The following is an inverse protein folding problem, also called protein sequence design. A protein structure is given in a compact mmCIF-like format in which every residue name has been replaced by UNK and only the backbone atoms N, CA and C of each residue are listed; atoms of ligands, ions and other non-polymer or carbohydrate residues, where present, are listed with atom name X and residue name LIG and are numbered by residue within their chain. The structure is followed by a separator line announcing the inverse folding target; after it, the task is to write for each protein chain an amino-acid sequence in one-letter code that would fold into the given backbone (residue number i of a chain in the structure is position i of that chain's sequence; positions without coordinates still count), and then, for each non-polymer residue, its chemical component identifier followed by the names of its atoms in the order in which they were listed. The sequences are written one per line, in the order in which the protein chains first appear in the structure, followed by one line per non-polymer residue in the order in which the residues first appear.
data_IF_503385597171
#
_entry.id   IF_503385597171
#
_cell.length_a   1.000
_cell.length_b   1.000
_cell.length_c   1.000
_cell.angle_alpha   90.00
_cell.angle_beta   90.00
_cell.angle_gamma   90.00
#
_symmetry.space_group_name_H-M   'P 1'
#
loop_
_entity.id
_entity.type
_entity.pdbx_description
1 polymer ?
#
# COMPACT_ATOMS: atom_id res chain seq x y z
N UNK A 1 -1.08 -45.53 6.86
CA UNK A 1 -1.68 -45.50 8.26
C UNK A 1 -1.93 -46.96 8.98
N UNK A 2 -2.33 -47.82 8.31
CA UNK A 2 -2.58 -49.01 9.26
C UNK A 2 -1.10 -49.72 9.70
N UNK A 3 -0.53 -49.76 8.61
CA UNK A 3 0.78 -49.94 8.73
C UNK A 3 1.81 -49.43 9.63
N UNK A 4 1.34 -47.96 9.31
CA UNK A 4 2.60 -46.96 10.17
C UNK A 4 2.58 -47.46 11.90
N UNK A 5 1.02 -48.13 12.23
CA UNK A 5 0.42 -47.98 13.90
C UNK A 5 1.25 -49.38 14.11
N UNK A 6 0.94 -50.45 13.29
CA UNK A 6 1.57 -51.22 13.46
C UNK A 6 3.13 -51.74 13.78
N UNK A 7 4.09 -50.87 13.44
CA UNK A 7 5.14 -50.07 12.96
C UNK A 7 5.68 -49.37 14.53
N UNK A 8 5.15 -48.69 14.79
CA UNK A 8 5.43 -47.71 16.18
C UNK A 8 4.89 -49.42 17.11
N UNK A 9 4.15 -49.81 17.26
CA UNK A 9 3.38 -51.06 18.33
C UNK A 9 4.99 -51.98 18.74
N UNK A 10 5.83 -52.04 17.06
CA UNK A 10 6.52 -53.10 17.40
C UNK A 10 8.08 -52.49 17.64
N UNK A 11 8.18 -51.05 17.69
CA UNK A 11 9.49 -50.50 17.99
C UNK A 11 9.11 -50.30 19.51
N UNK A 12 7.69 -50.09 20.14
CA UNK A 12 8.00 -49.40 21.45
C UNK A 12 8.13 -51.03 22.62
N UNK A 13 7.46 -51.99 22.05
CA UNK A 13 7.91 -53.35 22.99
C UNK A 13 7.86 -54.25 22.45
N UNK A 14 9.36 -54.65 22.64
CA UNK A 14 10.23 -56.03 22.10
C UNK A 14 9.14 -57.43 22.59
N UNK A 15 7.84 -57.07 22.71
CA UNK A 15 7.43 -58.78 23.25
C UNK A 15 5.99 -58.04 22.23
N UNK A 16 5.38 -59.55 21.81
CA UNK A 16 4.30 -59.70 20.85
C UNK A 16 3.08 -59.71 21.70
N UNK A 17 2.42 -58.17 21.72
CA UNK A 17 0.99 -57.90 22.40
C UNK A 17 0.28 -58.32 21.75
N UNK A 18 -0.53 -59.33 21.78
CA UNK A 18 -1.95 -59.22 20.62
C UNK A 18 -2.58 -57.81 20.89
N UNK A 19 -2.01 -56.84 20.25
CA UNK A 19 -3.40 -55.74 20.20
C UNK A 19 -4.65 -56.03 19.92
N UNK A 20 -5.39 -56.31 20.78
CA UNK A 20 -7.26 -56.22 19.79
C UNK A 20 -7.55 -55.64 19.23
N UNK A 21 -8.18 -55.90 18.22
CA UNK A 21 -8.38 -55.14 16.88
C UNK A 21 -9.57 -53.98 16.88
N UNK A 22 -10.27 -54.13 18.29
CA UNK A 22 -11.17 -53.34 18.66
C UNK A 22 -10.65 -51.66 19.05
N UNK A 23 -9.37 -52.14 19.98
CA UNK A 23 -8.34 -51.24 20.29
C UNK A 23 -7.58 -50.51 19.38
N UNK A 24 -7.48 -51.01 17.89
CA UNK A 24 -7.01 -50.20 16.77
C UNK A 24 -7.95 -49.21 16.23
N UNK A 25 -9.33 -50.31 16.48
CA UNK A 25 -10.52 -49.73 15.62
C UNK A 25 -10.80 -48.33 16.38
N UNK A 26 -10.87 -48.23 17.90
CA UNK A 26 -10.85 -47.11 18.73
C UNK A 26 -10.30 -45.84 18.25
N UNK A 27 -8.71 -46.01 18.48
CA UNK A 27 -7.67 -45.14 17.97
C UNK A 27 -8.13 -44.23 16.88
N UNK A 28 -8.20 -45.42 15.90
CA UNK A 28 -8.83 -44.65 14.38
C UNK A 28 -10.09 -43.56 14.34
N UNK A 29 -11.16 -44.39 15.00
CA UNK A 29 -12.15 -43.22 15.05
C UNK A 29 -11.73 -42.02 15.77
N UNK A 30 -11.34 -42.01 17.18
CA UNK A 30 -10.78 -40.92 17.69
C UNK A 30 -9.79 -40.13 17.03
N UNK A 31 -8.99 -40.66 16.22
CA UNK A 31 -7.93 -40.09 15.41
C UNK A 31 -9.09 -38.95 14.20
N UNK A 32 -9.59 -40.25 12.96
CA UNK A 32 -10.49 -39.20 12.49
C UNK A 32 -11.50 -38.32 12.98
N UNK A 33 -11.93 -38.81 14.22
CA UNK A 33 -13.06 -37.76 15.18
C UNK A 33 -11.93 -36.32 15.30
N UNK A 34 -10.87 -36.47 15.66
CA UNK A 34 -10.03 -34.95 16.15
C UNK A 34 -9.69 -34.24 14.23
N UNK A 35 -9.56 -35.07 13.43
CA UNK A 35 -9.14 -34.45 12.29
C UNK A 35 -10.10 -34.19 11.87
N UNK A 36 -11.73 -34.66 11.69
CA UNK A 36 -13.06 -33.62 11.41
C UNK A 36 -12.97 -32.57 12.08
N UNK A 37 -13.07 -32.84 13.77
CA UNK A 37 -13.42 -31.38 14.65
C UNK A 37 -12.22 -30.37 14.16
N UNK A 38 -10.99 -30.86 13.93
CA UNK A 38 -9.60 -29.85 13.58
C UNK A 38 -10.52 -29.17 12.27
N UNK A 39 -10.73 -29.69 11.41
CA UNK A 39 -11.42 -29.45 9.98
C UNK A 39 -12.29 -28.60 10.26
N UNK A 40 -13.46 -28.87 10.40
CA UNK A 40 -14.53 -28.23 10.75
C UNK A 40 -14.19 -27.09 11.25
N UNK A 41 -13.83 -26.80 12.83
CA UNK A 41 -13.01 -25.52 13.61
C UNK A 41 -12.48 -24.90 12.52
N UNK A 42 -11.48 -25.07 11.68
CA UNK A 42 -10.89 -24.57 10.38
C UNK A 42 -11.51 -24.12 9.50
N UNK A 43 -12.70 -25.08 9.25
CA UNK A 43 -13.74 -24.06 8.23
C UNK A 43 -15.05 -23.23 9.11
N UNK A 44 -15.05 -23.32 10.12
CA UNK A 44 -15.80 -22.10 10.95
C UNK A 44 -15.19 -21.38 11.44
N UNK A 45 -14.21 -21.18 11.68
CA UNK A 45 -13.32 -19.89 11.79
C UNK A 45 -13.01 -19.14 10.17
N UNK A 46 -12.55 -20.28 9.16
CA UNK A 46 -12.31 -19.79 7.79
C UNK A 46 -13.70 -18.65 7.47
N UNK A 47 -15.19 -19.75 7.48
CA UNK A 47 -16.44 -18.56 7.47
C UNK A 47 -17.07 -17.85 8.25
N UNK A 48 -16.72 -17.94 9.68
CA UNK A 48 -16.89 -16.40 10.53
C UNK A 48 -16.03 -15.23 9.79
N UNK A 49 -14.74 -15.83 9.46
CA UNK A 49 -13.50 -14.36 8.69
C UNK A 49 -14.66 -14.27 7.60
N UNK A 50 -15.48 -14.67 6.83
CA UNK A 50 -16.31 -13.97 5.69
C UNK A 50 -17.40 -13.16 5.80
N UNK A 51 -17.84 -12.93 7.29
CA UNK A 51 -18.71 -11.62 7.93
C UNK A 51 -18.14 -10.59 9.04
N UNK A 52 -16.99 -10.01 8.69
CA UNK A 52 -16.59 -9.22 9.57
C UNK A 52 -17.66 -8.36 9.51
N UNK A 53 -18.34 -7.60 10.49
CA UNK A 53 -19.70 -6.09 10.23
C UNK A 53 -18.29 -5.05 9.94
N UNK A 54 -18.70 -4.32 8.95
CA UNK A 54 -17.95 -2.86 8.76
C UNK A 54 -18.59 -1.98 10.07
N UNK A 55 -17.45 -1.69 10.91
CA UNK A 55 -17.73 -0.86 12.62
C UNK A 55 -18.23 0.08 12.21
N UNK A 56 -17.34 0.98 13.10
CA UNK A 56 -17.49 2.78 12.89
C UNK A 56 -17.57 3.55 12.06
N UNK A 57 -16.15 3.05 11.23
CA UNK A 57 -15.46 3.62 10.25
C UNK A 57 -14.93 2.57 9.35
N UNK A 58 -14.63 2.63 8.27
CA UNK A 58 -14.27 1.83 7.40
C UNK A 58 -13.87 2.25 6.03
N UNK A 59 -13.00 1.59 5.56
CA UNK A 59 -12.41 2.29 3.65
C UNK A 59 -13.20 1.12 3.06
N UNK A 60 -13.62 1.19 1.88
CA UNK A 60 -13.99 0.72 0.68
C UNK A 60 -13.34 0.79 -0.49
N UNK A 61 -12.05 -0.44 -0.75
CA UNK A 61 -11.76 -0.20 -2.27
C UNK A 61 -12.64 -1.43 -3.20
N UNK A 62 -12.50 -0.36 -4.59
CA UNK A 62 -13.86 -1.28 -5.65
C UNK A 62 -12.39 -1.20 -6.69
N UNK A 63 -12.25 -2.96 -6.77
CA UNK A 63 -11.48 -3.50 -6.95
C UNK A 63 -11.92 -3.36 -9.06
N UNK A 64 -13.15 -2.97 -9.60
CA UNK A 64 -13.24 -2.79 -10.88
C UNK A 64 -12.38 -1.36 -11.15
N UNK A 65 -12.19 -0.31 -10.47
CA UNK A 65 -11.77 1.08 -10.43
C UNK A 65 -10.18 0.73 -10.56
N UNK A 66 -9.73 -0.45 -9.44
CA UNK A 66 -8.41 -0.85 -9.74
C UNK A 66 -7.68 -1.05 -10.75
N UNK A 67 -8.39 -2.25 -11.37
CA UNK A 67 -8.13 -3.00 -12.85
C UNK A 67 -8.74 -2.06 -14.05
N UNK A 68 -9.57 -1.80 -14.21
CA UNK A 68 -9.60 -0.20 -15.03
C UNK A 68 -8.43 0.70 -15.07
N UNK A 69 -8.11 1.22 -13.94
CA UNK A 69 -6.09 1.65 -13.43
C UNK A 69 -5.48 1.27 -14.17
N UNK A 70 -5.47 -0.10 -13.82
CA UNK A 70 -3.91 -0.97 -14.53
C UNK A 70 -4.45 -1.28 -16.31
N UNK A 71 -5.63 -1.22 -16.31
CA UNK A 71 -5.81 -0.95 -18.06
C UNK A 71 -5.35 0.13 -18.96
N UNK A 72 -5.56 1.13 -17.80
CA UNK A 72 -5.63 2.63 -18.64
C UNK A 72 -4.04 2.54 -18.71
N UNK A 73 -2.95 2.13 -17.37
CA UNK A 73 -2.06 2.76 -17.02
C UNK A 73 -1.17 1.56 -17.82
N UNK A 74 -1.57 0.55 -18.62
CA UNK A 74 -0.84 -0.36 -19.09
C UNK A 74 -0.85 -0.03 -21.36
N UNK A 75 -1.74 0.65 -21.45
CA UNK A 75 -1.48 1.60 -22.85
C UNK A 75 -0.40 2.32 -22.82
N UNK A 76 0.17 2.96 -21.76
CA UNK A 76 1.35 3.61 -21.39
C UNK A 76 2.80 2.44 -21.50
N UNK A 77 2.32 1.77 -21.28
CA UNK A 77 3.48 0.65 -20.92
C UNK A 77 4.87 0.60 -22.02
N UNK A 78 6.13 0.77 -21.79
CA UNK A 78 6.76 0.28 -23.21
C UNK A 78 6.84 -0.65 -23.49
N UNK A 79 7.11 -1.30 -24.96
CA UNK A 79 7.25 -2.72 -25.30
C UNK A 79 8.21 -3.91 -23.71
N UNK A 80 7.59 -4.81 -23.42
CA UNK A 80 8.10 -5.86 -23.18
C UNK A 80 8.74 -5.19 -21.64
N UNK A 81 8.28 -3.78 -21.06
CA UNK A 81 8.21 -3.43 -19.82
C UNK A 81 6.58 -3.82 -18.65
N UNK A 82 7.21 -4.29 -17.47
CA UNK A 82 6.11 -4.70 -16.22
C UNK A 82 5.68 -3.69 -15.47
N UNK A 83 4.52 -4.08 -14.90
CA UNK A 83 4.76 -3.12 -13.49
C UNK A 83 5.12 -3.93 -12.26
N UNK A 84 5.11 -3.36 -11.64
CA UNK A 84 6.45 -3.03 -10.42
C UNK A 84 5.68 -2.07 -9.21
N UNK A 85 4.55 -2.52 -8.83
CA UNK A 85 3.12 -1.64 -8.16
C UNK A 85 4.02 -1.25 -7.08
N UNK A 86 3.97 -0.14 -6.11
CA UNK A 86 4.51 0.51 -5.39
C UNK A 86 3.51 1.17 -4.26
N UNK A 87 3.41 -0.40 -3.15
CA UNK A 87 2.59 -0.95 -2.28
C UNK A 87 3.32 -0.25 -0.75
N UNK A 88 3.96 0.61 -1.02
CA UNK A 88 4.50 1.30 0.66
C UNK A 88 3.39 2.07 1.24
N UNK A 89 3.86 2.12 2.31
CA UNK A 89 3.10 3.18 2.96
C UNK A 89 1.39 2.38 3.14
N UNK A 90 1.49 1.22 3.71
CA UNK A 90 0.40 0.20 3.37
C UNK A 90 -0.64 0.14 2.16
N UNK A 91 0.24 0.25 1.05
CA UNK A 91 -0.42 0.49 -0.16
C UNK A 91 -1.02 1.65 -0.31
N UNK A 92 -0.25 3.22 -0.29
CA UNK A 92 -0.98 4.15 0.06
C UNK A 92 -2.25 4.66 1.03
N UNK A 93 -2.33 3.58 2.05
CA UNK A 93 -3.34 3.64 3.01
C UNK A 93 -4.36 2.70 2.52
N UNK A 94 -4.32 2.21 0.93
CA UNK A 94 -5.22 1.36 0.54
C UNK A 94 -5.38 -0.38 1.32
N UNK A 95 -3.98 -0.94 2.30
CA UNK A 95 -3.76 -2.24 2.67
C UNK A 95 -3.25 -2.71 2.02
N UNK A 96 -1.65 -2.98 1.70
CA UNK A 96 -1.00 -3.64 0.70
C UNK A 96 -1.09 -5.05 0.58
N UNK A 97 -1.57 -5.68 1.52
CA UNK A 97 -1.72 -7.46 1.11
C UNK A 97 -3.00 -7.27 0.47
N UNK A 98 -4.24 -6.68 0.49
CA UNK A 98 -5.26 -6.74 -0.07
C UNK A 98 -5.37 -6.43 -1.52
N UNK A 99 -4.54 -5.18 -1.69
CA UNK A 99 -4.33 -4.45 -3.20
C UNK A 99 -2.99 -5.62 -3.88
N UNK A 100 -2.03 -6.03 -2.72
CA UNK A 100 -1.35 -7.08 -3.99
C UNK A 100 -1.43 -8.27 -3.82
N UNK A 101 -2.89 -8.81 -3.32
CA UNK A 101 -3.26 -10.27 -3.79
C UNK A 101 -4.44 -9.82 -4.67
N UNK A 102 -5.38 -8.81 -5.17
CA UNK A 102 -5.40 -8.59 -6.15
C UNK A 102 -5.15 -8.69 -7.59
N UNK A 103 -3.67 -7.79 -7.12
CA UNK A 103 -2.77 -7.68 -8.37
C UNK A 103 -2.28 -8.94 -8.43
N UNK A 104 -2.19 -9.81 -7.79
CA UNK A 104 -1.62 -11.24 -8.18
C UNK A 104 -2.71 -12.20 -8.77
N UNK A 105 -4.13 -11.68 -8.60
CA UNK A 105 -5.06 -12.65 -9.46
C UNK A 105 -5.09 -11.97 -10.85
N UNK A 106 -4.50 -10.46 -11.65
CA UNK A 106 -4.77 -10.76 -13.01
C UNK A 106 -2.51 -10.75 -13.52
N UNK A 107 -2.10 -11.72 -12.59
CA UNK A 107 -0.51 -11.92 -12.91
C UNK A 107 0.17 -10.66 -12.78
N UNK A 108 0.10 -10.14 -12.21
CA UNK A 108 1.05 -8.89 -11.26
C UNK A 108 1.59 -9.53 -10.22
N UNK A 109 2.82 -9.59 -10.05
CA UNK A 109 4.02 -10.37 -9.11
C UNK A 109 5.27 -9.51 -8.89
N UNK A 110 5.07 -8.39 -9.39
CA UNK A 110 6.75 -7.70 -8.75
C UNK A 110 5.87 -6.37 -8.11
N UNK A 111 6.77 -6.34 -7.10
CA UNK A 111 6.18 -5.15 -6.11
C UNK A 111 7.29 -4.26 -5.65
N UNK A 112 7.37 -2.95 -5.06
CA UNK A 112 7.88 -2.13 -4.47
C UNK A 112 7.65 -1.44 -3.02
N UNK A 113 8.66 -1.71 -1.74
CA UNK A 113 7.98 -1.59 -0.48
C UNK A 113 8.66 -0.68 -0.08
N UNK A 114 8.98 0.14 0.75
CA UNK A 114 9.78 1.18 1.87
C UNK A 114 10.50 0.53 2.53
N UNK A 115 10.13 -0.72 3.58
CA UNK A 115 10.99 -1.04 4.77
C UNK A 115 10.94 -3.12 4.24
N UNK A 116 11.78 -3.33 4.84
CA UNK A 116 11.65 -4.56 5.46
C UNK A 116 10.51 -5.43 6.01
N UNK A 117 10.12 -4.48 6.98
CA UNK A 117 8.68 -4.87 8.00
C UNK A 117 7.41 -4.92 6.56
N UNK A 118 7.09 -3.84 5.80
CA UNK A 118 6.74 -3.80 4.54
C UNK A 118 6.44 -4.98 3.60
N UNK A 119 7.91 -5.43 3.08
CA UNK A 119 8.01 -6.51 2.50
C UNK A 119 7.65 -7.80 3.50
N UNK A 120 8.10 -8.20 4.81
CA UNK A 120 7.26 -9.40 5.94
C UNK A 120 6.03 -9.28 5.85
N UNK A 121 5.02 -8.40 6.43
CA UNK A 121 3.79 -8.11 5.70
C UNK A 121 3.20 -8.40 4.73
N UNK A 122 3.75 -8.53 3.19
CA UNK A 122 3.38 -8.72 2.53
C UNK A 122 3.29 -10.52 2.14
N UNK A 123 4.54 -10.44 2.70
CA UNK A 123 5.23 -12.26 2.41
C UNK A 123 4.06 -13.33 3.48
N UNK A 124 3.40 -12.30 4.54
CA UNK A 124 2.73 -13.39 5.86
C UNK A 124 1.88 -13.55 5.31
N UNK A 125 0.65 -12.15 4.46
CA UNK A 125 0.00 -11.89 3.49
C UNK A 125 -0.25 -12.61 2.94
N UNK A 126 0.91 -13.14 1.97
CA UNK A 126 0.42 -14.64 1.35
C UNK A 126 0.60 -13.98 -0.66
N UNK A 127 1.46 -12.79 -0.50
CA UNK A 127 1.44 -12.05 -1.59
C UNK A 127 3.27 -13.07 -1.94
N UNK A 128 2.39 -13.44 -3.73
CA UNK A 128 3.69 -14.11 -4.41
C UNK A 128 4.48 -13.17 -5.46
N UNK A 129 5.83 -13.49 -5.78
CA UNK A 129 6.32 -12.62 -6.79
C UNK A 129 7.85 -11.87 -5.91
N UNK A 130 8.60 -11.02 -7.12
CA UNK A 130 9.13 -10.20 -6.38
C UNK A 130 8.99 -9.12 -5.64
N UNK A 131 9.77 -8.97 -4.29
CA UNK A 131 9.69 -7.59 -3.91
C UNK A 131 10.59 -7.00 -3.47
N UNK A 132 10.71 -5.76 -4.09
CA UNK A 132 12.45 -5.10 -4.14
C UNK A 132 11.98 -4.10 -2.79
N UNK A 133 12.50 -3.77 -1.91
CA UNK A 133 12.77 -3.21 -0.54
C UNK A 133 13.63 -1.58 -1.46
N UNK A 134 12.75 -0.57 -1.40
CA UNK A 134 13.28 0.78 -2.04
C UNK A 134 14.54 1.46 -0.93
N UNK A 135 13.70 1.31 0.16
CA UNK A 135 14.68 1.83 1.31
C UNK A 135 15.63 1.01 2.04
N UNK A 136 16.31 2.29 3.05
CA UNK A 136 17.33 1.49 3.42
C UNK A 136 17.03 0.22 4.47
N UNK A 137 17.88 -1.15 4.58
CA UNK A 137 17.44 -1.87 5.58
C UNK A 137 18.77 -1.96 6.61
N UNK A 138 18.62 -2.42 7.88
CA UNK A 138 19.63 -2.30 8.96
C UNK A 138 20.62 -3.20 8.94
N UNK A 139 21.85 -3.42 8.95
CA UNK A 139 22.47 -4.70 9.21
C UNK A 139 22.51 -5.87 10.26
N UNK A 140 21.57 -5.27 11.16
CA UNK A 140 21.08 -6.52 12.28
C UNK A 140 19.53 -7.63 11.39
N UNK A 141 18.80 -6.72 10.52
CA UNK A 141 17.89 -6.89 9.67
C UNK A 141 18.29 -8.04 8.53
N UNK A 142 19.35 -7.74 7.86
CA UNK A 142 19.76 -8.99 6.66
C UNK A 142 19.44 -9.99 6.51
N UNK A 143 19.35 -10.83 7.65
CA UNK A 143 18.70 -12.15 8.01
C UNK A 143 17.49 -12.23 7.68
N UNK A 144 16.64 -11.05 7.55
CA UNK A 144 15.13 -11.08 6.96
C UNK A 144 15.06 -10.89 5.32
N UNK A 145 15.63 -10.72 4.71
CA UNK A 145 16.16 -10.24 3.46
C UNK A 145 15.74 -12.10 2.86
N UNK A 146 16.74 -12.49 3.45
CA UNK A 146 16.84 -14.02 2.59
C UNK A 146 15.78 -14.95 3.18
N UNK A 147 14.90 -15.07 4.94
CA UNK A 147 13.86 -15.46 4.99
C UNK A 147 13.20 -15.42 4.49
N UNK A 148 12.48 -13.76 4.21
CA UNK A 148 11.46 -13.70 3.39
C UNK A 148 11.82 -13.62 1.87
N UNK A 149 13.09 -13.84 1.37
CA UNK A 149 13.03 -13.83 0.09
C UNK A 149 12.45 -12.26 -0.43
N UNK A 150 13.22 -11.30 -0.06
CA UNK A 150 12.87 -10.11 -0.42
C UNK A 150 14.10 -9.20 -1.00
N UNK A 151 14.07 -8.73 -1.87
CA UNK A 151 15.00 -8.15 -2.89
C UNK A 151 15.61 -6.43 -2.36
N UNK A 152 16.67 -6.16 -1.94
CA UNK A 152 17.30 -5.00 -1.37
C UNK A 152 17.89 -3.75 -2.55
N UNK A 153 17.42 -2.64 -2.03
CA UNK A 153 17.97 -1.66 -2.54
C UNK A 153 19.44 -1.36 -2.29
N UNK A 154 20.65 -1.33 -3.10
CA UNK A 154 21.98 -1.07 -2.46
C UNK A 154 22.06 0.82 -2.85
N UNK A 155 22.05 1.18 -1.63
CA UNK A 155 21.65 2.91 -1.52
C UNK A 155 23.36 3.55 -1.18
N UNK A 156 24.36 2.91 -1.89
CA UNK A 156 25.97 3.27 -1.94
C UNK A 156 26.47 2.26 -1.59
N UNK A 157 27.84 2.73 -2.26
CA UNK A 157 28.61 1.52 -2.24
C UNK A 157 29.57 1.32 -0.70
N UNK A 158 29.38 1.92 0.30
CA UNK A 158 29.37 1.78 2.05
C UNK A 158 28.40 0.91 1.92
N UNK A 159 27.20 0.99 1.77
CA UNK A 159 26.18 0.10 1.87
C UNK A 159 26.32 -1.41 1.21
N UNK A 160 26.86 -1.23 0.25
CA UNK A 160 26.85 -2.63 -0.69
C UNK A 160 28.13 -3.62 0.08
N UNK A 161 29.33 -2.64 0.40
CA UNK A 161 30.18 -3.32 1.20
C UNK A 161 29.79 -4.05 3.04
N UNK A 162 28.99 -3.52 3.30
CA UNK A 162 28.16 -3.86 4.37
C UNK A 162 27.39 -4.87 4.05
N UNK A 163 26.54 -5.18 2.73
CA UNK A 163 25.96 -6.78 2.15
C UNK A 163 26.81 -8.04 2.44
N UNK A 164 27.57 -7.14 1.43
CA UNK A 164 28.63 -8.02 1.18
C UNK A 164 29.60 -9.27 2.30
N UNK A 165 29.65 -8.07 3.66
CA UNK A 165 30.54 -8.20 4.77
C UNK A 165 29.58 -9.53 5.49
N UNK A 166 28.11 -9.19 5.40
CA UNK A 166 27.17 -10.41 5.99
C UNK A 166 27.59 -11.82 5.26
N UNK A 167 28.07 -11.89 4.45
CA UNK A 167 28.37 -13.22 3.72
C UNK A 167 27.49 -14.58 3.86
N UNK A 168 26.56 -13.98 3.08
CA UNK A 168 25.51 -14.75 3.02
C UNK A 168 25.16 -13.95 1.42
N UNK A 169 24.65 -14.79 0.46
CA UNK A 169 24.15 -14.44 -0.94
C UNK A 169 22.96 -13.48 -0.74
N UNK A 170 22.96 -12.23 -1.03
CA UNK A 170 21.50 -11.11 -0.77
C UNK A 170 21.54 -10.79 -2.14
N UNK A 171 20.20 -10.66 -2.49
CA UNK A 171 19.35 -10.38 -4.12
C UNK A 171 19.33 -8.72 -3.83
N UNK A 172 19.88 -7.69 -5.11
CA UNK A 172 19.87 -6.42 -4.74
C UNK A 172 19.37 -6.16 -6.21
N UNK A 173 18.77 -4.78 -6.00
CA UNK A 173 18.68 -3.98 -7.06
C UNK A 173 19.98 -2.76 -6.77
N UNK A 174 20.79 -2.30 -7.81
CA UNK A 174 21.53 -1.11 -7.30
C UNK A 174 20.98 0.24 -7.58
N UNK A 175 20.69 0.99 -6.70
CA UNK A 175 20.41 2.36 -6.91
C UNK A 175 21.29 3.50 -7.39
N UNK A 176 21.24 3.93 -8.54
CA UNK A 176 21.67 5.25 -9.51
C UNK A 176 21.44 5.94 -8.72
N UNK A 177 21.65 7.33 -8.78
CA UNK A 177 21.71 8.68 -7.73
C UNK A 177 21.46 9.33 -9.60
N UNK A 178 21.07 9.67 -10.39
CA UNK A 178 21.45 10.87 -11.11
C UNK A 178 20.64 12.26 -11.05
N UNK A 179 20.23 12.70 -10.11
CA UNK A 179 19.84 14.46 -9.62
C UNK A 179 19.21 14.32 -8.55
N UNK A 180 18.57 13.08 -8.30
CA UNK A 180 17.36 13.55 -6.89
C UNK A 180 18.18 13.59 -6.05
N UNK A 181 19.05 13.44 -5.63
CA UNK A 181 20.15 13.38 -4.58
C UNK A 181 19.65 12.72 -2.71
N UNK A 182 18.90 11.75 -2.81
CA UNK A 182 18.11 10.84 -1.98
C UNK A 182 18.41 9.98 -1.91
N UNK A 183 18.86 8.91 -2.40
CA UNK A 183 19.65 7.80 -2.10
C UNK A 183 20.11 7.15 -3.29
N UNK A 184 21.10 6.31 -3.71
CA UNK A 184 21.54 6.08 -4.73
C UNK A 184 23.48 6.05 -4.74
N UNK A 185 24.42 5.26 -5.37
CA UNK A 185 25.72 5.88 -5.19
C UNK A 185 25.33 7.15 -6.91
N UNK A 186 26.31 7.89 -7.08
CA UNK A 186 26.28 8.78 -7.58
C UNK A 186 26.53 8.64 -9.56
N UNK A 187 26.15 8.86 -10.09
CA UNK A 187 26.20 8.31 -11.83
C UNK A 187 27.66 8.64 -12.06
N UNK A 188 28.52 9.70 -11.47
CA UNK A 188 29.73 10.00 -12.05
C UNK A 188 30.73 9.02 -11.60
N UNK A 189 30.37 8.08 -9.94
CA UNK A 189 31.26 7.40 -9.63
C UNK A 189 30.87 5.91 -10.14
N UNK A 190 31.12 5.67 -11.60
CA UNK A 190 31.14 4.51 -12.23
C UNK A 190 32.09 3.90 -11.34
N UNK A 191 33.53 3.77 -11.31
CA UNK A 191 34.14 2.46 -10.74
C UNK A 191 33.45 2.04 -9.90
N UNK A 192 33.03 2.75 -8.47
CA UNK A 192 32.41 2.17 -7.70
C UNK A 192 30.96 1.47 -7.46
N UNK A 193 30.39 1.83 -8.54
CA UNK A 193 29.59 1.29 -9.18
C UNK A 193 29.68 -0.28 -9.63
N UNK A 194 30.90 0.02 -10.23
CA UNK A 194 31.43 -1.72 -11.00
C UNK A 194 31.77 -2.43 -10.20
N UNK A 195 32.47 -2.01 -8.94
CA UNK A 195 33.30 -3.05 -8.08
C UNK A 195 32.09 -3.47 -7.26
N UNK A 196 31.11 -2.99 -7.17
CA UNK A 196 29.56 -3.65 -6.70
C UNK A 196 29.35 -5.09 -7.52
N UNK A 197 30.10 -4.98 -8.46
CA UNK A 197 29.65 -6.15 -9.20
C UNK A 197 30.41 -7.56 -8.67
N UNK A 198 31.22 -6.85 -8.25
CA UNK A 198 32.78 -7.82 -7.51
C UNK A 198 32.48 -8.50 -6.42
N UNK A 199 31.32 -8.15 -5.82
CA UNK A 199 31.27 -8.68 -4.37
C UNK A 199 30.67 -9.81 -4.29
N UNK A 200 31.05 -11.11 -4.45
CA UNK A 200 30.56 -12.35 -4.00
C UNK A 200 29.49 -12.92 -3.32
N UNK A 201 28.90 -11.81 -2.65
CA UNK A 201 27.67 -12.19 -1.88
C UNK A 201 26.30 -11.24 -2.31
N UNK A 202 26.58 -10.64 -3.18
CA UNK A 202 25.45 -9.86 -3.61
C UNK A 202 25.01 -10.32 -5.19
N UNK A 203 23.64 -10.57 -5.11
CA UNK A 203 23.32 -11.58 -6.39
C UNK A 203 22.48 -10.11 -6.80
N UNK A 204 22.84 -9.18 -7.95
CA UNK A 204 22.46 -8.04 -8.93
C UNK A 204 21.86 -8.39 -9.66
N UNK A 205 20.21 -8.38 -9.13
CA UNK A 205 18.79 -8.31 -10.20
C UNK A 205 18.92 -7.45 -10.75
N UNK A 206 19.30 -6.77 -11.08
CA UNK A 206 19.02 -4.96 -11.14
C UNK A 206 19.59 -3.99 -11.05
N UNK A 207 19.37 -2.35 -11.63
CA UNK A 207 19.68 -0.74 -11.08
C UNK A 207 18.50 -0.50 -11.53
N UNK A 208 18.17 0.72 -10.72
CA UNK A 208 17.43 1.50 -11.12
C UNK A 208 17.89 3.36 -10.66
N UNK A 209 17.42 4.20 -11.14
CA UNK A 209 17.37 5.67 -10.91
C UNK A 209 15.85 5.85 -10.58
N UNK A 210 15.66 7.20 -9.98
CA UNK A 210 14.47 7.97 -9.89
C UNK A 210 14.20 9.37 -10.19
N UNK A 211 13.58 9.50 -11.10
CA UNK A 211 13.20 10.87 -11.86
C UNK A 211 12.48 11.59 -10.91
N UNK A 212 13.05 13.18 -10.77
CA UNK A 212 12.44 14.03 -9.51
C UNK A 212 11.93 15.00 -10.40
N UNK A 213 11.70 15.26 -11.60
CA UNK A 213 10.95 16.45 -12.17
C UNK A 213 10.24 15.74 -13.21
N UNK A 214 9.42 14.94 -13.14
CA UNK A 214 8.94 13.90 -13.93
C UNK A 214 7.07 14.20 -13.87
N UNK A 215 6.87 15.10 -13.19
CA UNK A 215 5.05 15.50 -12.58
C UNK A 215 5.25 16.92 -14.28
N UNK A 216 6.12 17.34 -14.30
CA UNK A 216 6.14 18.68 -16.04
C UNK A 216 6.57 17.87 -16.57
N UNK A 217 6.13 18.75 -17.48
CA UNK A 217 6.28 18.80 -18.60
C UNK A 217 7.24 19.85 -19.49
N UNK A 218 7.26 20.95 -18.32
CA UNK A 218 8.32 22.40 -18.78
C UNK A 218 9.36 22.11 -19.61
N UNK A 219 10.14 22.33 -20.46
CA UNK A 219 11.35 22.88 -21.42
C UNK A 219 12.27 22.67 -20.71
N UNK A 220 12.00 23.11 -18.99
CA UNK A 220 13.50 22.74 -18.11
C UNK A 220 13.60 21.84 -17.53
N UNK A 221 12.33 21.19 -16.81
CA UNK A 221 11.76 19.77 -15.79
C UNK A 221 12.24 19.02 -17.18
N UNK A 222 11.79 18.72 -18.18
CA UNK A 222 11.87 17.87 -19.57
C UNK A 222 13.27 18.11 -20.06
N UNK A 223 14.19 18.67 -19.83
CA UNK A 223 15.45 19.01 -20.22
C UNK A 223 16.23 18.13 -18.96
N UNK A 224 15.95 18.41 -17.44
CA UNK A 224 16.63 17.85 -16.88
C UNK A 224 16.08 15.97 -16.81
N UNK A 225 14.62 16.03 -16.75
CA UNK A 225 14.40 14.71 -16.75
C UNK A 225 14.61 13.52 -18.09
N UNK A 226 15.01 14.14 -19.24
CA UNK A 226 15.75 13.19 -19.91
C UNK A 226 17.38 13.10 -20.00
N UNK A 227 18.00 14.61 -19.24
CA UNK A 227 19.51 14.53 -18.55
C UNK A 227 19.68 13.11 -17.74
N UNK A 228 18.72 12.53 -16.65
CA UNK A 228 18.82 11.94 -15.76
C UNK A 228 18.68 10.46 -16.28
N UNK A 229 17.67 10.93 -17.15
CA UNK A 229 17.43 9.66 -18.05
C UNK A 229 18.66 8.87 -19.06
N UNK A 230 19.64 9.63 -19.25
CA UNK A 230 20.78 9.86 -20.46
C UNK A 230 21.81 9.75 -19.38
N UNK A 231 21.87 10.35 -17.97
CA UNK A 231 23.23 9.53 -17.21
C UNK A 231 22.86 8.29 -16.60
N UNK A 232 21.79 7.73 -16.32
CA UNK A 232 21.50 6.22 -16.35
C UNK A 232 21.62 5.32 -16.81
N UNK A 233 21.26 5.87 -18.24
CA UNK A 233 21.39 4.79 -19.56
C UNK A 233 23.42 4.97 -19.84
N UNK A 234 24.01 5.77 -19.99
CA UNK A 234 25.60 5.70 -19.88
C UNK A 234 25.98 4.86 -18.88
N UNK A 235 26.37 4.88 -17.35
CA UNK A 235 25.98 3.72 -16.45
C UNK A 235 26.05 2.68 -16.54
N UNK A 236 24.85 2.26 -17.49
CA UNK A 236 24.56 1.07 -17.51
C UNK A 236 25.47 0.40 -19.06
N UNK A 237 25.51 1.53 -19.85
CA UNK A 237 26.40 1.16 -21.17
C UNK A 237 28.03 0.76 -20.64
N UNK A 238 28.10 1.47 -20.05
CA UNK A 238 29.94 1.64 -19.98
C UNK A 238 29.92 0.01 -18.95
N UNK A 239 29.08 -0.12 -17.58
CA UNK A 239 29.01 -1.45 -17.13
C UNK A 239 29.03 -2.50 -18.06
N UNK A 240 27.73 -2.80 -18.85
CA UNK A 240 27.97 -3.48 -20.25
C UNK A 240 29.03 -3.78 -20.85
N UNK A 241 29.79 -2.75 -21.47
CA UNK A 241 30.75 -2.64 -21.72
C UNK A 241 32.28 -3.19 -21.38
N UNK A 242 32.06 -2.92 -20.10
CA UNK A 242 33.34 -4.00 -19.16
C UNK A 242 33.19 -5.54 -18.86
N UNK A 243 31.71 -5.82 -18.91
CA UNK A 243 31.22 -7.22 -19.13
C UNK A 243 30.37 -7.73 -17.79
N UNK A 244 30.00 -6.62 -17.08
CA UNK A 244 29.03 -7.26 -16.28
C UNK A 244 27.60 -6.53 -16.71
N UNK A 245 26.58 -7.99 -16.25
CA UNK A 245 25.23 -7.63 -16.81
C UNK A 245 23.97 -7.05 -15.83
N UNK A 246 23.48 -6.62 -16.07
CA UNK A 246 22.28 -5.57 -15.17
C UNK A 246 21.08 -6.51 -15.78
N UNK A 247 20.22 -7.56 -15.06
CA UNK A 247 19.24 -8.36 -16.01
C UNK A 247 18.49 -7.13 -15.96
N UNK A 248 18.15 -6.39 -15.48
CA UNK A 248 16.40 -5.36 -15.16
C UNK A 248 17.19 -4.08 -15.01
N UNK A 249 16.57 -3.22 -15.49
CA UNK A 249 16.58 -1.45 -15.68
C UNK A 249 15.56 -1.09 -15.30
N UNK A 250 15.20 0.26 -14.20
CA UNK A 250 13.98 0.43 -14.28
C UNK A 250 14.19 1.95 -13.74
N UNK A 251 13.57 3.16 -14.32
CA UNK A 251 13.52 4.82 -14.23
C UNK A 251 11.73 4.91 -14.15
N UNK A 252 10.97 4.59 -14.48
CA UNK A 252 9.98 4.98 -14.63
C UNK A 252 9.14 4.81 -13.49
N UNK A 253 8.06 5.85 -12.90
CA UNK A 253 6.96 5.84 -11.54
C UNK A 253 5.57 6.08 -12.23
N UNK A 254 5.16 6.71 -11.72
CA UNK A 254 3.39 7.15 -12.10
C UNK A 254 3.75 7.97 -13.28
N UNK A 255 4.56 9.12 -12.92
CA UNK A 255 4.71 10.61 -13.94
C UNK A 255 5.69 10.20 -15.13
N UNK A 256 6.53 9.35 -14.51
CA UNK A 256 7.39 8.88 -15.63
C UNK A 256 7.11 8.22 -16.56
N UNK A 257 6.09 7.26 -16.36
CA UNK A 257 5.38 6.40 -17.30
C UNK A 257 4.28 7.20 -18.30
N UNK A 258 3.93 8.48 -17.70
CA UNK A 258 2.74 8.61 -17.96
C UNK A 258 3.15 9.71 -19.69
N UNK A 259 4.17 10.54 -18.71
CA UNK A 259 4.98 12.18 -19.46
C UNK A 259 6.26 11.70 -20.02
N UNK A 260 6.78 10.71 -19.62
CA UNK A 260 8.16 10.14 -20.27
C UNK A 260 8.17 8.64 -21.13
N UNK A 261 7.52 8.02 -21.77
CA UNK A 261 7.54 6.35 -21.59
C UNK A 261 8.05 6.17 -22.50
N UNK A 262 9.25 7.36 -23.30
CA UNK A 262 10.32 7.10 -23.97
C UNK A 262 11.40 6.52 -23.32
N UNK A 263 11.72 6.91 -21.93
CA UNK A 263 12.90 6.49 -20.96
C UNK A 263 12.23 4.74 -20.72
N UNK A 264 11.63 4.16 -21.50
CA UNK A 264 11.56 2.43 -21.23
C UNK A 264 12.31 2.45 -20.35
N UNK A 265 12.64 0.70 -19.94
CA UNK A 265 13.42 -0.04 -18.90
C UNK A 265 12.17 -1.25 -18.75
N UNK A 266 12.70 -2.40 -17.91
CA UNK A 266 12.58 -3.61 -17.78
C UNK A 266 10.85 -3.00 -16.64
N UNK A 267 10.86 -2.13 -15.59
CA UNK A 267 9.89 -2.28 -14.42
C UNK A 267 9.40 -0.43 -14.95
N UNK A 268 7.96 -0.78 -14.94
CA UNK A 268 7.40 1.11 -14.26
C UNK A 268 7.20 0.32 -12.75
N UNK A 269 7.28 1.16 -11.92
CA UNK A 269 7.09 1.25 -10.27
C UNK A 269 6.11 2.37 -9.91
N UNK A 270 4.93 2.18 -10.54
CA UNK A 270 3.67 2.50 -10.60
C UNK A 270 2.98 2.45 -9.33
N UNK A 271 2.83 4.00 -8.50
CA UNK A 271 2.37 4.42 -7.78
C UNK A 271 1.31 4.98 -7.14
N UNK A 272 1.04 6.08 -7.15
CA UNK A 272 -0.45 6.99 -6.82
C UNK A 272 -1.21 6.95 -8.06
N UNK A 273 -0.86 6.85 -9.12
CA UNK A 273 -1.65 6.83 -10.20
C UNK A 273 -2.80 4.89 -9.95
N UNK A 274 -2.24 4.38 -9.40
CA UNK A 274 -2.50 2.59 -9.07
C UNK A 274 -3.90 3.03 -8.97
N UNK A 275 -4.18 4.20 -7.62
CA UNK A 275 -4.74 3.91 -6.59
C UNK A 275 -6.14 5.15 -7.51
N UNK A 276 -5.88 5.23 -8.43
CA UNK A 276 -7.07 6.42 -9.39
C UNK A 276 -6.86 7.84 -8.90
N UNK A 277 -5.20 8.41 -8.82
CA UNK A 277 -5.52 9.59 -8.70
C UNK A 277 -4.23 10.14 -8.83
N UNK A 278 -3.64 11.28 -9.54
CA UNK A 278 -2.38 11.63 -9.39
C UNK A 278 -2.05 13.04 -7.98
N UNK A 279 -0.59 13.24 -7.64
CA UNK A 279 -0.55 14.10 -6.78
C UNK A 279 -1.26 15.40 -6.14
N UNK A 280 -1.48 15.85 -7.56
CA UNK A 280 -2.64 17.17 -7.54
C UNK A 280 -3.90 16.97 -8.59
N UNK A 281 -4.99 17.98 -8.10
CA UNK A 281 -5.60 18.11 -9.36
C UNK A 281 -5.41 18.83 -10.77
N UNK A 282 -4.30 19.75 -10.72
CA UNK A 282 -3.98 19.94 -12.00
C UNK A 282 -3.19 19.09 -12.93
N UNK A 283 -2.79 17.95 -11.95
CA UNK A 283 -1.97 17.23 -12.80
C UNK A 283 -2.73 16.13 -13.73
N UNK A 284 -4.11 15.27 -13.14
CA UNK A 284 -4.81 14.73 -13.89
C UNK A 284 -5.73 15.46 -15.08
N UNK A 285 -6.09 17.31 -14.65
CA UNK A 285 -6.81 18.27 -16.09
C UNK A 285 -5.34 18.05 -16.84
N UNK A 286 -3.93 18.34 -16.62
CA UNK A 286 -3.17 18.12 -17.62
C UNK A 286 -2.92 16.57 -18.26
N UNK A 287 -3.45 15.52 -17.86
CA UNK A 287 -2.73 14.75 -18.39
C UNK A 287 -3.92 13.78 -18.77
N UNK A 288 -4.89 14.49 -18.59
CA UNK A 288 -6.28 14.05 -19.30
C UNK A 288 -6.80 12.22 -19.37
N UNK A 289 -6.04 11.61 -18.16
CA UNK A 289 -5.83 9.78 -18.20
C UNK A 289 -6.87 9.70 -17.20
N UNK A 290 -7.45 8.87 -17.63
CA UNK A 290 -9.29 8.71 -17.24
C UNK A 290 -8.98 7.25 -15.95
N UNK A 291 -8.26 7.72 -14.69
CA UNK A 291 -8.30 7.02 -13.66
C UNK A 291 -9.08 7.05 -12.97
N UNK A 292 -9.80 6.50 -12.38
CA UNK A 292 -11.17 6.46 -11.39
C UNK A 292 -10.32 6.14 -10.08
N UNK A 293 -10.66 6.44 -9.02
CA UNK A 293 -10.64 6.09 -7.33
C UNK A 293 -10.75 5.26 -6.94
N UNK A 294 -10.00 4.41 -6.11
CA UNK A 294 -10.21 3.46 -5.89
C UNK A 294 -10.92 2.87 -4.38
N UNK A 295 -10.55 4.39 -3.60
CA UNK A 295 -10.86 4.31 -2.52
C UNK A 295 -11.69 5.22 -1.74
N UNK A 296 -12.91 4.98 -1.20
CA UNK A 296 -13.65 6.35 -0.25
C UNK A 296 -13.99 5.41 1.48
N UNK A 297 -14.16 6.65 2.16
CA UNK A 297 -14.20 6.63 3.69
C UNK A 297 -15.05 6.61 4.09
N UNK A 298 -15.57 5.52 4.85
CA UNK A 298 -17.31 5.48 5.33
C UNK A 298 -17.23 5.64 6.88
N UNK A 299 -18.23 6.51 7.30
CA UNK A 299 -18.57 6.29 8.59
C UNK A 299 -20.07 6.39 9.28
N UNK A 300 -19.99 5.65 10.29
CA UNK A 300 -21.08 5.97 10.81
C UNK A 300 -21.88 6.93 11.67
N UNK A 301 -22.96 8.08 11.64
CA UNK A 301 -23.43 8.43 12.61
C UNK A 301 -23.96 7.53 14.00
N UNK A 302 -22.87 8.56 14.76
CA UNK A 302 -23.30 8.06 16.31
C UNK A 302 -24.38 8.40 17.32
N UNK A 303 -24.33 9.31 16.95
CA UNK A 303 -25.07 10.72 17.69
C UNK A 303 -25.76 11.69 17.01
N UNK A 304 -27.24 11.94 17.07
CA UNK A 304 -27.44 13.46 17.17
C UNK A 304 -27.89 14.14 18.02
N UNK A 305 -28.08 15.39 18.24
CA UNK A 305 -28.04 16.33 19.16
C UNK A 305 -28.71 17.56 18.68
N UNK A 306 -29.40 18.19 19.49
CA UNK A 306 -29.72 19.48 19.17
C UNK A 306 -28.23 20.58 20.21
N UNK A 307 -28.41 21.67 19.33
CA UNK A 307 -27.21 22.87 19.92
C UNK A 307 -28.02 23.94 19.63
N UNK A 308 -28.44 24.28 21.03
CA UNK A 308 -29.25 25.74 21.21
C UNK A 308 -28.11 26.83 20.80
N UNK A 309 -28.51 27.92 20.23
CA UNK A 309 -28.12 29.44 20.31
C UNK A 309 -27.36 29.96 21.54
N UNK A 310 -26.31 30.05 21.73
CA UNK A 310 -25.45 30.52 21.98
C UNK A 310 -23.91 29.17 22.42
N UNK A 311 -24.56 28.13 22.64
CA UNK A 311 -23.71 27.06 22.60
C UNK A 311 -22.75 26.73 22.03
N UNK A 312 -21.53 26.41 22.77
CA UNK A 312 -20.51 26.00 21.87
C UNK A 312 -19.80 24.62 22.03
N UNK A 313 -19.19 24.77 20.50
CA UNK A 313 -18.78 22.88 20.20
C UNK A 313 -17.12 22.68 20.47
N UNK A 314 -17.14 21.59 20.66
CA UNK A 314 -15.71 20.83 20.45
C UNK A 314 -14.92 21.61 21.77
N UNK A 315 -13.69 21.03 21.36
CA UNK A 315 -11.85 21.65 22.30
C UNK A 315 -12.23 23.44 21.98
N UNK A 316 -11.95 24.01 22.95
CA UNK A 316 -11.69 25.46 22.76
C UNK A 316 -12.95 26.33 22.64
N UNK A 317 -14.33 25.95 22.35
CA UNK A 317 -15.69 26.15 21.96
C UNK A 317 -15.37 27.28 20.59
N UNK A 318 -14.88 26.55 19.74
CA UNK A 318 -13.92 27.18 18.64
C UNK A 318 -14.79 27.30 17.70
N UNK A 319 -16.33 26.44 18.02
CA UNK A 319 -17.91 27.02 17.24
C UNK A 319 -18.48 27.53 18.14
N UNK A 320 -19.61 28.40 17.71
CA UNK A 320 -20.52 28.78 18.92
C UNK A 320 -22.16 28.91 18.03
N UNK A 321 -22.98 28.63 18.08
CA UNK A 321 -24.34 27.97 17.18
C UNK A 321 -24.78 29.62 17.20
N UNK A 322 -25.37 30.42 16.58
CA UNK A 322 -25.80 31.72 16.18
C UNK A 322 -26.96 31.55 16.56
N UNK A 323 -27.55 30.38 16.02
CA UNK A 323 -29.30 29.83 16.20
C UNK A 323 -29.43 28.53 16.52
N UNK A 324 -30.82 27.74 16.91
CA UNK A 324 -30.61 26.68 16.74
C UNK A 324 -30.23 25.59 16.12
N UNK A 325 -29.26 24.42 16.12
CA UNK A 325 -28.94 23.65 14.85
C UNK A 325 -28.90 22.41 15.22
N UNK A 326 -29.14 21.40 14.26
CA UNK A 326 -28.37 20.31 14.57
C UNK A 326 -27.60 19.87 14.47
N UNK A 327 -26.35 18.91 15.28
CA UNK A 327 -25.21 18.40 15.08
C UNK A 327 -25.04 16.89 14.75
N UNK A 328 -24.38 16.05 14.00
CA UNK A 328 -24.12 14.74 14.29
C UNK A 328 -22.46 14.88 14.91
N UNK A 329 -22.62 13.44 15.27
CA UNK A 329 -21.52 12.68 15.59
C UNK A 329 -20.71 11.92 15.04
N UNK A 330 -19.63 11.78 14.29
CA UNK A 330 -19.06 11.07 13.49
C UNK A 330 -17.83 10.36 14.42
N UNK A 331 -17.86 9.26 14.69
CA UNK A 331 -16.61 8.47 15.61
C UNK A 331 -15.40 8.61 14.41
N UNK A 332 -14.83 9.19 14.44
CA UNK A 332 -13.62 9.40 13.23
C UNK A 332 -13.08 10.59 13.69
N UNK A 333 -11.59 10.55 13.59
CA UNK A 333 -10.69 11.77 14.10
C UNK A 333 -9.19 11.61 13.13
N UNK A 334 -8.69 12.45 14.10
CA UNK A 334 -7.44 12.66 13.52
C UNK A 334 -6.51 11.35 13.82
N UNK A 335 -6.46 10.34 15.05
CA UNK A 335 -5.98 9.33 14.94
C UNK A 335 -6.23 8.06 13.78
N UNK A 336 -7.39 8.08 12.74
CA UNK A 336 -8.14 7.64 11.90
C UNK A 336 -7.17 8.09 10.71
N UNK A 337 -6.07 8.91 10.64
CA UNK A 337 -5.64 9.77 9.70
C UNK A 337 -6.71 10.84 9.24
N UNK A 338 -7.91 11.80 9.51
CA UNK A 338 -8.38 12.66 8.80
C UNK A 338 -7.90 14.29 9.63
N UNK A 339 -7.32 14.98 8.58
CA UNK A 339 -6.54 15.60 8.78
C UNK A 339 -7.40 17.36 9.51
N UNK A 340 -6.69 17.48 10.71
CA UNK A 340 -7.13 18.56 11.90
C UNK A 340 -7.06 19.65 11.02
N UNK A 341 -6.69 19.96 10.10
CA UNK A 341 -7.03 20.94 9.05
C UNK A 341 -8.29 21.15 8.29
N UNK A 342 -9.25 20.44 8.40
CA UNK A 342 -10.23 20.19 7.90
C UNK A 342 -11.47 20.87 9.24
N UNK A 343 -10.70 21.00 10.37
CA UNK A 343 -11.62 22.19 11.25
C UNK A 343 -12.06 23.21 11.17
N UNK A 344 -13.13 23.48 11.98
CA UNK A 344 -14.10 24.94 12.12
C UNK A 344 -14.41 25.48 10.35
N UNK A 345 -14.96 24.57 10.10
CA UNK A 345 -15.54 24.94 8.47
C UNK A 345 -15.00 24.85 7.25
N UNK A 346 -13.73 24.70 7.53
CA UNK A 346 -13.34 24.43 5.99
C UNK A 346 -12.81 22.80 5.88
N UNK A 347 -13.41 21.76 6.26
CA UNK A 347 -14.03 20.45 5.70
C UNK A 347 -15.57 20.28 5.58
N UNK A 348 -15.80 19.39 4.78
CA UNK A 348 -16.98 19.04 4.42
C UNK A 348 -17.33 17.08 4.82
N UNK A 349 -18.52 16.59 4.94
CA UNK A 349 -18.68 15.13 4.77
C UNK A 349 -19.96 15.11 3.91
N UNK A 350 -20.10 14.05 3.13
CA UNK A 350 -21.57 13.70 2.28
C UNK A 350 -22.47 13.02 3.26
N UNK A 351 -24.07 13.26 3.34
CA UNK A 351 -25.05 12.55 4.12
C UNK A 351 -25.87 12.17 3.12
N UNK A 352 -26.52 11.37 2.67
CA UNK A 352 -27.86 11.26 1.65
C UNK A 352 -27.91 12.02 0.35
N UNK A 353 -26.51 12.56 -0.11
CA UNK A 353 -26.49 13.17 -1.05
C UNK A 353 -26.27 14.64 -0.71
N UNK A 354 -26.45 14.93 0.36
CA UNK A 354 -26.15 16.37 1.02
C UNK A 354 -24.76 16.91 1.62
N UNK A 355 -24.04 18.01 1.21
CA UNK A 355 -22.65 18.50 2.11
C UNK A 355 -23.09 18.74 3.94
N UNK A 356 -22.38 18.34 4.48
CA UNK A 356 -22.68 18.84 5.66
C UNK A 356 -21.13 19.33 5.84
N UNK A 357 -21.15 20.63 6.99
CA UNK A 357 -19.87 21.18 7.21
C UNK A 357 -19.20 20.45 8.53
N UNK A 358 -17.97 20.36 8.72
CA UNK A 358 -17.16 19.81 9.82
C UNK A 358 -17.28 21.51 11.08
N UNK A 359 -17.81 20.80 11.92
CA UNK A 359 -17.92 22.35 12.61
C UNK A 359 -16.91 22.24 14.41
N UNK A 360 -16.68 22.92 14.77
CA UNK A 360 -15.35 22.62 15.53
C UNK A 360 -14.36 21.69 15.59
N UNK A 361 -13.29 21.77 16.50
CA UNK A 361 -12.01 21.15 16.07
C UNK A 361 -12.78 20.01 16.02
N UNK A 362 -11.86 18.84 14.98
CA UNK A 362 -11.30 17.19 14.55
C UNK A 362 -11.03 17.06 16.13
N UNK A 363 -11.49 16.36 16.94
CA UNK A 363 -10.74 15.32 17.97
C UNK A 363 -10.28 14.30 17.33
N UNK A 364 -9.54 13.69 18.24
CA UNK A 364 -8.55 12.20 18.45
C UNK A 364 -9.73 11.54 17.44
N UNK A 365 -10.94 11.23 18.35
CA UNK A 365 -11.50 9.91 17.55
C UNK A 365 -13.02 10.50 17.26
N UNK A 366 -13.25 11.82 17.57
CA UNK A 366 -15.45 11.85 16.68
C UNK A 366 -14.53 13.18 15.95
N UNK A 367 -15.39 13.82 15.36
CA UNK A 367 -15.70 14.42 14.32
C UNK A 367 -16.95 15.43 14.17
N UNK A 368 -17.43 16.32 14.44
CA UNK A 368 -18.52 16.93 14.57
C UNK A 368 -19.12 17.77 13.64
N UNK A 369 -20.11 17.36 13.08
CA UNK A 369 -20.46 18.10 12.02
C UNK A 369 -22.19 19.04 12.11
N UNK A 370 -22.41 19.81 11.37
CA UNK A 370 -23.82 20.11 11.38
C UNK A 370 -24.59 19.57 9.97
N UNK A 371 -25.79 19.12 10.19
CA UNK A 371 -26.68 18.09 10.19
C UNK A 371 -28.08 19.10 10.05
N UNK A 372 -28.52 20.34 10.09
CA UNK A 372 -29.36 21.22 10.44
C UNK A 372 -30.16 21.14 8.82
N UNK A 373 -29.92 21.10 8.08
CA UNK A 373 -30.56 21.25 6.37
C UNK A 373 -30.75 19.58 6.07
N UNK A 374 -30.38 18.63 6.71
CA UNK A 374 -30.50 17.54 6.34
C UNK A 374 -31.53 16.92 7.26
N UNK A 375 -32.83 17.47 7.36
CA UNK A 375 -33.96 16.76 8.17
C UNK A 375 -33.87 14.96 8.58
N UNK A 376 -33.61 14.49 7.24
CA UNK A 376 -34.04 12.84 7.17
C UNK A 376 -32.94 11.65 7.66
N UNK A 377 -31.57 12.80 8.35
CA UNK A 377 -30.46 11.90 8.80
C UNK A 377 -30.77 11.37 10.39
N UNK A 378 -30.42 10.20 10.68
CA UNK A 378 -30.37 9.58 11.47
C UNK A 378 -29.05 8.85 12.28
N UNK A 379 -29.00 8.22 13.67
CA UNK A 379 -28.21 7.55 13.66
C UNK A 379 -28.00 6.53 13.19
N UNK A 380 -26.96 6.04 13.00
CA UNK A 380 -26.69 4.77 12.01
C UNK A 380 -26.26 4.90 10.55
N UNK A 381 -26.94 6.03 10.17
CA UNK A 381 -26.57 6.77 8.17
C UNK A 381 -25.14 6.95 8.61
N UNK A 382 -24.83 6.54 7.07
CA UNK A 382 -23.27 6.74 6.66
C UNK A 382 -23.16 8.39 5.68
N UNK A 383 -22.24 8.73 6.47
CA UNK A 383 -21.49 10.07 6.19
C UNK A 383 -19.80 9.08 5.64
N UNK A 384 -19.93 10.33 4.52
CA UNK A 384 -19.12 9.92 3.14
C UNK A 384 -17.78 11.11 3.60
N UNK A 385 -17.09 10.55 3.82
CA UNK A 385 -15.47 11.47 3.84
C UNK A 385 -14.66 11.67 2.72
N UNK A 386 -14.64 10.51 1.89
CA UNK A 386 -13.77 10.66 0.74
C UNK A 386 -14.76 9.66 -0.22
N UNK A 387 -15.20 9.98 -1.04
CA UNK A 387 -16.11 9.22 -2.27
C UNK A 387 -17.40 9.65 -2.37
N UNK A 388 -18.45 9.29 -3.03
CA UNK A 388 -19.63 9.72 -3.32
C UNK A 388 -21.01 9.50 -2.75
N UNK A 389 -21.60 10.23 -3.14
CA UNK A 389 -23.14 10.33 -2.32
C UNK A 389 -24.00 10.65 -2.96
N UNK A 390 -24.71 10.01 -3.98
CA UNK A 390 -25.96 10.86 -5.03
C UNK A 390 -24.95 11.25 -6.14
N UNK A 391 -25.01 12.44 -6.36
CA UNK A 391 -24.50 13.59 -7.33
C UNK A 391 -23.52 14.11 -6.72
N UNK A 392 -23.10 13.96 -5.25
CA UNK A 392 -22.11 14.76 -4.53
C UNK A 392 -21.24 14.07 -4.70
N UNK A 393 -19.95 14.43 -4.64
CA UNK A 393 -18.39 13.80 -4.23
C UNK A 393 -17.57 14.64 -3.39
N UNK A 394 -16.50 14.10 -2.87
CA UNK A 394 -15.56 14.69 -2.16
C UNK A 394 -14.50 13.42 -2.49
N UNK A 395 -13.79 14.12 -2.98
CA UNK A 395 -12.49 13.32 -3.29
C UNK A 395 -10.74 13.73 -2.63
N UNK A 396 -10.25 13.02 -2.90
CA UNK A 396 -8.97 13.37 -2.10
C UNK A 396 -8.32 14.54 -2.66
N UNK A 397 -8.61 14.96 -3.79
CA UNK A 397 -8.21 16.65 -3.97
C UNK A 397 -8.79 17.35 -3.20
N UNK A 398 -9.92 17.40 -2.87
CA UNK A 398 -10.67 18.34 -2.43
C UNK A 398 -9.93 18.86 -0.99
N UNK A 399 -9.59 17.32 -0.31
CA UNK A 399 -9.07 17.38 0.72
C UNK A 399 -7.54 17.85 1.14
N UNK A 400 -6.74 17.27 0.14
CA UNK A 400 -5.52 17.81 -0.06
C UNK A 400 -5.31 19.81 -0.57
N UNK A 401 -6.37 19.78 -1.32
CA UNK A 401 -5.99 21.74 -1.81
C UNK A 401 -6.68 22.17 -0.07
N UNK A 402 -7.88 21.57 0.31
CA UNK A 402 -8.12 22.48 1.63
C UNK A 402 -7.28 22.18 3.02
N UNK A 403 -6.24 21.00 2.84
CA UNK A 403 -5.28 21.08 3.70
C UNK A 403 -3.46 21.57 3.59
N UNK A 404 -3.59 21.95 2.18
CA UNK A 404 -2.31 22.58 1.73
C UNK A 404 -1.84 21.48 1.58
N UNK A 405 -1.34 20.28 1.05
CA UNK A 405 -0.86 19.38 1.12
C UNK A 405 -1.11 18.55 -0.57
N UNK A 406 -0.72 16.94 -0.65
CA UNK A 406 -0.73 16.04 -1.89
C UNK A 406 -1.88 15.47 -1.59
N UNK A 407 -2.17 14.47 -2.74
CA UNK A 407 -2.92 13.29 -2.27
C UNK A 407 -2.22 12.15 -1.67
N UNK A 408 -1.47 11.99 -2.06
CA UNK A 408 -0.33 11.31 -1.66
C UNK A 408 -0.20 11.03 0.07
N UNK A 409 0.19 12.56 0.63
CA UNK A 409 0.05 11.91 2.05
C UNK A 409 -1.27 12.42 2.65
N UNK A 410 -2.71 12.77 2.16
CA UNK A 410 -3.83 12.28 2.46
C UNK A 410 -4.10 10.84 2.76
N UNK A 411 -3.78 9.94 1.90
CA UNK A 411 -4.08 8.73 1.52
C UNK A 411 -3.15 7.88 2.23
N UNK A 412 -1.80 8.05 2.65
CA UNK A 412 -0.92 7.86 3.28
C UNK A 412 -1.08 7.36 4.85
N UNK A 413 -1.55 9.01 5.44
CA UNK A 413 -2.12 8.78 6.45
C UNK A 413 -3.05 8.04 7.04
N UNK A 414 -3.60 7.17 6.47
CA UNK A 414 -5.18 6.37 6.65
C UNK A 414 -4.94 5.23 7.53
N UNK A 415 -4.85 5.36 8.71
CA UNK A 415 -4.71 4.50 10.19
C UNK A 415 -5.13 3.31 9.92
N UNK A 416 -4.55 2.20 10.61
CA UNK A 416 -4.89 0.65 10.36
C UNK A 416 -6.23 0.58 11.42
N UNK A 417 -6.67 1.63 12.06
CA UNK A 417 -7.95 1.69 12.93
C UNK A 417 -9.27 1.21 11.96
N UNK A 418 -8.91 1.83 10.91
CA UNK A 418 -10.03 1.78 9.92
C UNK A 418 -9.51 0.11 9.11
N UNK A 419 -10.92 -0.62 9.11
CA UNK A 419 -11.43 -1.84 8.42
C UNK A 419 -11.30 -1.87 6.55
N UNK A 420 -10.74 -2.19 5.76
CA UNK A 420 -10.84 -2.35 4.80
C UNK A 420 -11.40 -3.08 4.01
N UNK A 421 -12.45 -3.27 3.25
CA UNK A 421 -12.94 -4.13 2.02
C UNK A 421 -12.86 -3.71 0.60
N UNK A 422 -13.22 -4.88 0.12
CA UNK A 422 -12.73 -4.94 -1.01
C UNK A 422 -13.89 -5.26 -1.47
N UNK A 423 -14.81 -4.27 -2.61
CA UNK A 423 -16.15 -4.36 -2.92
C UNK A 423 -16.06 -4.71 -4.32
#
# INVERSE_FOLDING_TARGET
MIVLIRGIAKLIHGQAILVDNSLIHYIAVCFLSCIFAYIIGKYFTLHKLRYYPKGRAWIELDKKNLYHNISVLKDFLPPGCKFMPAVKANAYGHGAVLISKALNQIGIDNFCVASVSEGIELRKGGVCGEILILGYTHPECFPLLIKYNLVQTVVNYHYAELLNAYGKPVKVHIKIDTGMHRLGERAEHIEEIARMFQMKNLIIEGAFTHLCADESISPKDRTFTEAQGKAFYQVISVLKEQGYSCPKVHLLASYGLINYPELSGDYARIGIALYGVLSNRSDIQKCKIPLLPVLSIKVRIAAIKDLLCGEGVGYGLSYTATENRKIAILPIGYADGIPRALSCGNGNVLINGSIAPIIGRICMDQTIIDVTDIPTVKEGDIAIIIGKSGNAEITAYDIAEQTGTITNEILSRLGSRLDRFII
#
